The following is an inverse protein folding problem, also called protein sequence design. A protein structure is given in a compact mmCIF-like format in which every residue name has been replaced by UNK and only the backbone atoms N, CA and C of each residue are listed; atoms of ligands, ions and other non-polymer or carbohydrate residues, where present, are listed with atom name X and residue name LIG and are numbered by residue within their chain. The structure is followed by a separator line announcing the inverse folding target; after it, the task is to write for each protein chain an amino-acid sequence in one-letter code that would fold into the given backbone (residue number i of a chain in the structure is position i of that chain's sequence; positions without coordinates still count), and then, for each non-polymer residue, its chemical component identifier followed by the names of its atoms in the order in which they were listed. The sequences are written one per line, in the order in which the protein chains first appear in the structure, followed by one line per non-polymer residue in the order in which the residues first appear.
data_IF_544233327793
#
_entry.id   IF_544233327793
#
_cell.length_a   1.000
_cell.length_b   1.000
_cell.length_c   1.000
_cell.angle_alpha   90.00
_cell.angle_beta   90.00
_cell.angle_gamma   90.00
#
_symmetry.space_group_name_H-M   'P 1'
#
loop_
_entity.id
_entity.type
_entity.pdbx_description
1 polymer ?
#
# COMPACT_ATOMS: atom_id res chain seq x y z
N UNK A 1 22.52 -9.28 12.42
CA UNK A 1 21.50 -8.06 11.83
C UNK A 1 20.77 -7.47 12.75
N UNK A 2 21.04 -5.82 12.45
CA UNK A 2 20.89 -5.19 13.32
C UNK A 2 18.99 -5.10 13.39
N UNK A 3 18.40 -4.97 14.25
CA UNK A 3 17.46 -4.85 14.39
C UNK A 3 16.96 -3.27 13.80
N UNK A 4 15.92 -2.98 13.32
CA UNK A 4 15.62 -2.19 12.72
C UNK A 4 14.67 -1.40 13.15
N UNK A 5 14.42 -0.07 13.27
CA UNK A 5 14.00 1.14 13.98
C UNK A 5 12.02 0.58 13.89
N UNK A 6 11.54 1.05 14.75
CA UNK A 6 10.10 0.88 14.82
C UNK A 6 9.32 1.76 14.26
N UNK A 7 8.63 1.35 13.10
CA UNK A 7 7.97 2.31 11.80
C UNK A 7 6.89 3.32 12.79
N UNK A 8 6.69 4.07 12.26
CA UNK A 8 6.14 5.25 12.88
C UNK A 8 4.26 4.53 13.00
N UNK A 9 4.30 3.79 12.14
CA UNK A 9 3.02 2.97 12.13
C UNK A 9 2.60 2.41 13.92
N UNK A 10 3.50 1.64 14.23
CA UNK A 10 3.96 1.29 15.66
C UNK A 10 3.72 2.31 16.55
N UNK A 11 4.56 3.54 16.55
CA UNK A 11 4.76 4.71 17.31
C UNK A 11 3.26 5.66 17.82
N UNK A 12 2.30 5.30 16.27
CA UNK A 12 0.65 5.53 16.38
C UNK A 12 -0.16 4.56 16.72
N UNK A 13 0.32 3.10 17.55
CA UNK A 13 -0.28 2.50 17.76
C UNK A 13 -1.11 1.37 17.07
N UNK A 14 -0.55 1.11 15.79
CA UNK A 14 -0.40 -0.20 14.82
C UNK A 14 0.35 -0.67 14.93
N UNK A 15 -0.29 -2.05 14.89
CA UNK A 15 0.94 -3.37 14.71
C UNK A 15 1.67 -3.50 13.19
N UNK A 16 3.04 -2.94 13.44
CA UNK A 16 3.28 -3.14 12.18
C UNK A 16 3.79 -4.58 12.14
N UNK A 17 3.40 -5.76 11.71
CA UNK A 17 3.75 -6.97 12.29
C UNK A 17 5.05 -7.47 11.41
N UNK A 18 4.77 -6.71 9.84
CA UNK A 18 6.83 -6.95 9.23
C UNK A 18 7.28 -5.54 9.64
N UNK A 19 7.91 -5.78 10.84
CA UNK A 19 9.90 -5.00 10.84
C UNK A 19 10.10 -5.41 9.85
N UNK A 20 10.31 -4.36 8.87
CA UNK A 20 11.12 -4.69 7.47
C UNK A 20 12.37 -5.60 7.10
N UNK A 21 11.83 -6.65 7.11
CA UNK A 21 12.44 -7.91 7.03
C UNK A 21 12.59 -8.29 5.95
N UNK A 22 14.18 -8.53 5.52
CA UNK A 22 14.31 -9.62 3.59
C UNK A 22 12.96 -9.82 3.04
N UNK A 23 12.38 -10.77 3.98
CA UNK A 23 11.33 -11.51 2.94
C UNK A 23 9.89 -10.17 2.83
N UNK A 24 10.12 -9.05 3.69
CA UNK A 24 9.24 -7.94 3.00
C UNK A 24 9.72 -6.80 2.01
N UNK A 25 10.85 -7.15 2.33
CA UNK A 25 11.70 -6.10 0.98
C UNK A 25 11.84 -6.90 -0.71
N UNK A 26 11.57 -8.10 -0.39
CA UNK A 26 12.17 -8.63 -1.52
C UNK A 26 10.33 -8.79 -2.11
N UNK A 27 9.41 -8.75 -1.25
CA UNK A 27 7.96 -8.68 -1.71
C UNK A 27 8.12 -7.26 -2.39
N UNK A 28 8.38 -6.12 -1.63
CA UNK A 28 8.34 -4.87 -2.34
C UNK A 28 9.10 -5.11 -3.84
N UNK A 29 10.10 -5.44 -3.51
CA UNK A 29 10.94 -5.77 -5.16
C UNK A 29 10.02 -5.70 -5.82
N UNK A 30 9.36 -6.82 -6.16
CA UNK A 30 9.04 -7.88 -6.62
C UNK A 30 7.45 -6.98 -7.56
N UNK A 31 6.72 -7.09 -6.13
CA UNK A 31 5.48 -5.60 -6.66
C UNK A 31 6.41 -4.10 -7.55
N UNK A 32 7.62 -3.94 -7.73
CA UNK A 32 7.85 -2.60 -8.59
C UNK A 32 8.65 -3.61 -9.43
N UNK A 33 9.39 -4.99 -9.71
CA UNK A 33 9.50 -5.58 -11.08
C UNK A 33 8.59 -6.16 -11.85
N UNK A 34 7.47 -6.39 -11.25
CA UNK A 34 6.02 -6.75 -12.03
C UNK A 34 4.99 -6.05 -11.61
N UNK A 35 5.37 -4.52 -11.73
CA UNK A 35 4.26 -3.69 -11.34
C UNK A 35 3.07 -3.21 -12.67
N UNK A 36 3.51 -4.11 -13.82
CA UNK A 36 2.24 -3.71 -15.19
C UNK A 36 1.31 -5.36 -14.15
N UNK A 37 1.54 -6.34 -13.75
CA UNK A 37 1.16 -7.32 -13.43
C UNK A 37 0.16 -7.07 -12.55
N UNK A 38 0.98 -6.06 -11.23
CA UNK A 38 0.07 -5.12 -10.38
C UNK A 38 -0.92 -4.86 -10.61
N UNK A 39 -0.52 -3.59 -11.05
CA UNK A 39 -1.86 -2.73 -11.71
C UNK A 39 -2.44 -3.83 -12.36
N UNK A 40 -2.64 -4.28 -13.14
CA UNK A 40 -3.86 -5.81 -13.49
C UNK A 40 -4.69 -5.89 -12.47
N UNK A 41 -4.10 -7.03 -11.97
CA UNK A 41 -4.50 -6.98 -10.69
C UNK A 41 -5.43 -6.79 -9.54
N UNK A 42 -4.73 -5.13 -9.75
CA UNK A 42 -5.46 -4.28 -8.53
C UNK A 42 -6.79 -3.86 -9.55
N UNK A 43 -6.75 -4.17 -10.44
CA UNK A 43 -7.98 -3.39 -10.71
C UNK A 43 -7.80 -2.08 -11.77
N UNK A 44 -6.26 -1.57 -12.11
CA UNK A 44 -6.33 -0.67 -12.87
C UNK A 44 -5.51 -0.73 -13.50
N UNK A 45 -6.41 -1.69 -14.59
CA UNK A 45 -6.16 -2.28 -16.05
C UNK A 45 -5.42 -0.96 -16.98
N UNK A 46 -5.55 0.40 -16.90
CA UNK A 46 -5.46 1.18 -17.75
C UNK A 46 -4.26 1.83 -17.35
N UNK A 47 -3.44 1.19 -16.06
CA UNK A 47 -2.41 1.57 -15.95
C UNK A 47 -1.83 0.85 -16.25
N UNK A 48 -0.68 1.23 -17.07
CA UNK A 48 1.00 0.90 -17.36
C UNK A 48 1.71 1.40 -16.62
N UNK A 49 3.70 1.18 -16.88
CA UNK A 49 4.49 1.61 -16.72
C UNK A 49 5.07 2.79 -16.91
N UNK A 50 4.47 2.81 -18.01
CA UNK A 50 4.68 4.63 -18.77
C UNK A 50 3.98 5.90 -18.34
N UNK A 51 2.51 5.37 -17.79
CA UNK A 51 2.09 5.96 -17.20
C UNK A 51 2.60 6.03 -15.69
N UNK A 52 3.46 6.16 -15.14
CA UNK A 52 3.79 6.18 -14.02
C UNK A 52 4.62 7.77 -13.85
N UNK A 53 3.84 8.61 -12.95
CA UNK A 53 4.53 9.89 -12.37
C UNK A 53 5.37 9.84 -11.48
N UNK A 54 5.38 8.64 -10.50
CA UNK A 54 5.91 8.78 -9.16
C UNK A 54 5.97 7.52 -8.19
N UNK A 55 6.84 6.81 -7.90
CA UNK A 55 6.75 5.51 -7.00
C UNK A 55 7.67 5.91 -6.33
N UNK A 56 6.92 6.18 -4.67
CA UNK A 56 7.08 6.32 -3.51
C UNK A 56 7.67 5.17 -2.64
N UNK A 57 8.29 5.05 -2.51
CA UNK A 57 8.75 3.91 -0.75
C UNK A 57 8.72 4.70 0.50
N UNK A 58 7.86 3.93 1.38
CA UNK A 58 7.57 4.05 2.60
C UNK A 58 7.16 5.82 2.03
N UNK A 59 5.88 5.37 1.59
CA UNK A 59 5.54 7.13 1.30
C UNK A 59 4.69 7.67 2.70
N UNK A 60 4.51 8.78 3.38
CA UNK A 60 4.10 9.35 4.44
C UNK A 60 2.58 9.79 4.45
N UNK A 61 1.64 9.39 5.01
CA UNK A 61 0.69 10.14 4.99
C UNK A 61 0.75 11.21 6.16
N UNK A 62 0.31 12.67 5.66
CA UNK A 62 0.48 13.41 7.10
C UNK A 62 -0.86 14.19 6.74
N UNK A 63 -1.08 14.80 7.92
CA UNK A 63 -2.27 15.95 8.42
C UNK A 63 -1.67 16.92 9.16
N UNK A 64 -2.23 18.07 8.35
CA UNK A 64 -1.64 19.42 8.81
C UNK A 64 -2.54 20.24 9.98
N UNK A 65 -1.78 20.57 10.91
CA UNK A 65 -2.75 20.73 12.10
C UNK A 65 -2.94 22.74 11.85
N UNK A 66 -3.81 22.96 12.97
CA UNK A 66 -3.96 24.48 12.71
C UNK A 66 -2.96 25.09 12.51
N UNK A 67 -1.62 25.06 13.62
CA UNK A 67 -0.51 25.78 13.30
C UNK A 67 0.12 25.99 12.02
N UNK A 68 -0.50 25.02 11.38
CA UNK A 68 0.68 24.87 9.90
C UNK A 68 1.76 23.12 9.94
N UNK A 69 1.48 22.78 11.53
CA UNK A 69 2.32 21.53 11.64
C UNK A 69 1.90 20.73 11.15
N UNK A 70 2.79 19.89 10.76
CA UNK A 70 2.53 18.70 9.56
C UNK A 70 2.75 17.10 10.81
N UNK A 71 1.65 16.50 10.69
CA UNK A 71 1.96 15.34 11.70
C UNK A 71 1.64 14.04 10.69
N UNK A 72 2.34 13.33 10.86
CA UNK A 72 2.58 11.89 10.28
C UNK A 72 1.31 11.19 10.77
N UNK A 73 0.72 10.47 9.84
CA UNK A 73 -0.40 9.44 10.16
C UNK A 73 0.06 7.91 10.48
N UNK A 74 1.24 8.02 9.07
CA UNK A 74 1.83 6.52 8.75
C UNK A 74 2.12 5.98 7.56
N UNK A 75 2.90 5.16 7.45
CA UNK A 75 4.04 4.94 6.38
C UNK A 75 2.78 3.54 5.28
N UNK A 76 2.81 4.12 3.85
CA UNK A 76 2.77 3.04 3.07
C UNK A 76 3.54 2.73 2.33
N UNK A 77 3.93 1.31 2.26
CA UNK A 77 5.24 0.36 1.40
C UNK A 77 5.38 0.94 0.13
N UNK A 78 4.44 1.56 -0.61
CA UNK A 78 4.67 1.57 -2.10
C UNK A 78 3.63 2.44 -2.19
N UNK A 79 3.61 3.86 -3.18
CA UNK A 79 2.68 4.71 -3.55
C UNK A 79 3.03 4.98 -4.93
N UNK A 80 2.09 4.17 -5.85
CA UNK A 80 2.50 4.63 -7.42
C UNK A 80 1.42 5.79 -7.22
N UNK A 81 1.97 7.22 -7.72
CA UNK A 81 1.29 8.13 -8.73
C UNK A 81 1.16 7.67 -10.48
N UNK A 82 -0.14 8.11 -11.25
CA UNK A 82 -0.30 8.04 -12.04
C UNK A 82 -0.07 9.42 -12.77
N UNK A 83 0.60 9.24 -14.18
CA UNK A 83 -0.10 10.62 -15.02
C UNK A 83 -1.38 10.76 -15.61
N UNK A 84 -2.23 11.48 -15.74
CA UNK A 84 -3.34 11.57 -16.54
C UNK A 84 -3.80 12.27 -17.33
N UNK A 85 -4.02 11.66 -18.88
CA UNK A 85 -4.12 12.38 -19.72
C UNK A 85 -5.04 14.12 -19.91
N UNK A 86 -4.68 14.80 -20.60
CA UNK A 86 -5.52 16.21 -20.73
C UNK A 86 -7.03 15.77 -20.58
N UNK A 87 -7.47 15.74 -20.19
CA UNK A 87 -9.60 15.62 -20.74
C UNK A 87 -9.67 14.67 -19.61
N UNK A 88 -8.83 14.17 -18.96
CA UNK A 88 -9.70 12.20 -18.45
C UNK A 88 -10.03 12.90 -16.71
N UNK A 89 -11.46 12.52 -16.24
CA UNK A 89 -11.84 12.72 -15.48
C UNK A 89 -11.78 10.92 -14.53
N UNK A 90 -10.57 10.82 -14.01
CA UNK A 90 -10.60 9.48 -13.09
C UNK A 90 -10.64 9.97 -11.65
N UNK A 91 -11.00 8.47 -10.94
CA UNK A 91 -11.22 8.65 -9.56
C UNK A 91 -10.56 8.66 -8.66
N UNK A 92 -9.54 7.65 -9.56
CA UNK A 92 -7.99 6.96 -8.90
C UNK A 92 -7.13 7.20 -9.51
N UNK A 93 -6.17 8.31 -8.90
CA UNK A 93 -5.33 8.56 -9.03
C UNK A 93 -3.39 8.35 -8.66
N UNK A 94 -3.66 7.20 -7.64
CA UNK A 94 -2.57 6.62 -7.29
C UNK A 94 -3.09 5.21 -6.63
N UNK A 95 -1.98 4.53 -6.74
CA UNK A 95 -2.19 2.77 -6.14
C UNK A 95 -1.40 2.60 -4.56
N UNK A 96 -2.01 2.65 -3.94
CA UNK A 96 -1.46 2.14 -2.69
C UNK A 96 -1.34 1.16 -2.27
N UNK A 97 -0.07 0.43 -1.95
CA UNK A 97 0.47 -0.98 -1.66
C UNK A 97 0.89 -1.31 -0.51
N UNK A 98 0.20 -2.12 0.26
CA UNK A 98 0.88 -2.46 1.73
C UNK A 98 1.22 -3.94 1.30
N UNK A 99 2.18 -3.99 1.68
CA UNK A 99 3.48 -5.53 1.69
C UNK A 99 3.34 -6.13 2.92
N UNK A 100 2.30 -7.57 3.09
CA UNK A 100 2.67 -7.97 4.45
C UNK A 100 3.43 -9.45 4.44
N UNK A 101 4.38 -10.05 4.90
CA UNK A 101 4.92 -11.35 4.71
C UNK A 101 3.62 -12.56 5.76
N UNK A 102 3.14 -11.67 6.91
CA UNK A 102 2.22 -12.41 7.51
C UNK A 102 0.88 -11.56 8.00
N UNK A 103 -0.09 -11.73 8.32
CA UNK A 103 -1.15 -11.00 8.55
C UNK A 103 -1.66 -11.63 9.89
N UNK A 104 -1.55 -10.47 11.44
CA UNK A 104 -1.71 -11.37 12.37
C UNK A 104 -3.26 -10.86 12.63
N UNK A 105 -3.36 -9.52 12.33
CA UNK A 105 -4.80 -9.33 12.52
C UNK A 105 -5.80 -8.50 11.55
N UNK A 106 -6.03 -9.19 10.52
CA UNK A 106 -7.23 -8.44 9.55
C UNK A 106 -8.12 -7.47 9.99
N UNK A 107 -8.68 -7.04 11.02
CA UNK A 107 -9.05 -6.13 11.59
C UNK A 107 -8.31 -4.77 11.43
N UNK A 108 -7.10 -4.94 12.27
CA UNK A 108 -5.63 -4.20 12.42
C UNK A 108 -5.25 -3.73 11.04
N UNK A 109 -5.56 -4.48 10.18
CA UNK A 109 -4.97 -4.05 8.85
C UNK A 109 -5.83 -3.40 8.01
N UNK A 110 -7.01 -3.86 8.50
CA UNK A 110 -8.52 -3.25 7.15
C UNK A 110 -8.35 -1.43 8.53
N UNK A 111 -8.45 -1.46 9.56
CA UNK A 111 -8.48 0.04 10.25
C UNK A 111 -7.24 0.71 9.79
N UNK A 112 -6.06 0.05 9.39
CA UNK A 112 -5.10 0.92 8.81
C UNK A 112 -5.15 1.62 7.45
N UNK A 113 -5.23 0.54 6.75
CA UNK A 113 -5.86 1.15 5.63
C UNK A 113 -6.96 2.00 5.32
N UNK A 114 -7.86 1.64 6.03
CA UNK A 114 -9.68 2.59 6.32
C UNK A 114 -9.00 4.42 6.51
N UNK A 115 -7.95 4.29 7.72
CA UNK A 115 -7.23 5.26 7.80
C UNK A 115 -6.38 6.12 6.86
N UNK A 116 -5.51 5.76 6.08
CA UNK A 116 -4.70 5.79 5.30
C UNK A 116 -5.90 6.14 3.81
N UNK A 117 -6.90 5.70 3.90
CA UNK A 117 -7.58 6.14 2.58
C UNK A 117 -8.77 7.46 2.85
N UNK A 118 -8.27 7.40 3.96
CA UNK A 118 -9.09 8.75 5.05
C UNK A 118 -8.68 10.26 4.61
N UNK A 119 -7.28 10.16 3.74
CA UNK A 119 -6.17 11.26 3.64
C UNK A 119 -6.12 11.03 2.14
N UNK A 120 -6.27 9.83 1.72
CA UNK A 120 -5.85 9.95 0.15
C UNK A 120 -6.75 9.68 -0.68
N UNK A 121 -7.57 10.28 -0.67
CA UNK A 121 -9.08 10.15 -1.52
C UNK A 121 -8.96 9.97 -2.86
N UNK A 122 -8.13 10.00 -3.76
CA UNK A 122 -8.07 9.33 -5.16
C UNK A 122 -7.24 8.16 -5.04
N UNK A 123 -6.84 7.11 -4.53
CA UNK A 123 -5.99 6.25 -3.55
C UNK A 123 -7.01 5.33 -3.66
N UNK A 124 -6.09 3.87 -4.65
CA UNK A 124 -6.69 2.60 -4.33
C UNK A 124 -5.66 2.21 -3.56
N UNK A 125 -6.74 0.68 -2.94
CA UNK A 125 -5.61 0.40 -2.05
C UNK A 125 -5.81 -1.08 -2.11
N UNK A 126 -4.37 -1.95 -1.98
CA UNK A 126 -4.11 -3.23 -2.04
C UNK A 126 -3.30 -3.58 -1.22
N UNK A 127 -3.51 -4.92 -0.48
CA UNK A 127 -2.90 -5.61 0.14
C UNK A 127 -1.77 -6.77 -0.70
N UNK A 128 -1.04 -6.62 -0.76
CA UNK A 128 0.16 -8.05 -1.17
C UNK A 128 0.40 -8.43 -0.20
N UNK A 129 0.24 -10.00 -0.03
CA UNK A 129 0.91 -11.04 0.78
C UNK A 129 0.52 -12.51 0.46
N UNK A 130 2.15 -13.43 1.07
CA UNK A 130 1.47 -14.67 0.83
C UNK A 130 -0.17 -15.24 1.54
N UNK A 131 -0.67 -16.51 0.40
CA UNK A 131 -1.97 -16.58 0.93
C UNK A 131 -2.05 -16.92 2.10
N UNK A 132 -3.25 -16.41 2.94
CA UNK A 132 -4.11 -17.06 4.31
C UNK A 132 -5.13 -16.67 4.12
N UNK A 133 -5.77 -18.39 5.05
CA UNK A 133 -6.95 -18.58 4.82
C UNK A 133 -8.05 -17.93 4.81
N UNK A 134 -8.08 -16.58 5.60
CA UNK A 134 -9.29 -15.05 6.26
C UNK A 134 -9.04 -14.06 4.77
N UNK A 135 -8.30 -13.86 3.80
CA UNK A 135 -8.05 -12.48 3.26
C UNK A 135 -9.00 -12.37 2.67
N UNK A 136 -10.12 -12.97 2.42
CA UNK A 136 -11.25 -12.66 1.68
C UNK A 136 -12.24 -12.09 2.58
N UNK A 137 -11.79 -11.46 3.65
CA UNK A 137 -12.47 -10.56 4.48
C UNK A 137 -11.97 -8.96 3.83
N UNK A 138 -10.96 -8.58 3.62
CA UNK A 138 -10.39 -7.59 3.30
C UNK A 138 -11.24 -7.06 1.68
N UNK A 139 -11.79 -8.08 1.08
CA UNK A 139 -12.71 -7.59 -0.14
C UNK A 139 -14.05 -7.26 0.53
N UNK A 140 -14.76 -7.24 1.73
CA UNK A 140 -15.77 -6.54 2.21
C UNK A 140 -15.29 -5.23 2.95
N UNK A 141 -14.13 -4.70 3.07
CA UNK A 141 -13.90 -3.73 3.14
C UNK A 141 -12.89 -3.02 2.08
N UNK A 142 -13.46 -3.44 0.65
CA UNK A 142 -12.85 -2.60 -0.32
C UNK A 142 -11.78 -3.00 -0.22
N UNK A 143 -10.77 -3.44 0.28
CA UNK A 143 -9.62 -3.57 0.28
C UNK A 143 -9.17 -4.76 -0.98
N UNK A 144 -8.32 -4.55 -1.89
CA UNK A 144 -7.60 -5.97 -3.28
C UNK A 144 -6.45 -6.66 -2.49
N UNK A 145 -7.10 -8.00 -2.22
CA UNK A 145 -6.00 -8.58 -2.09
C UNK A 145 -5.03 -9.30 -3.56
N UNK A 146 -3.95 -9.35 -3.06
CA UNK A 146 -3.28 -10.13 -3.95
C UNK A 146 -2.40 -10.95 -3.51
N UNK A 147 -2.13 -12.13 -4.11
CA UNK A 147 -1.04 -12.64 -3.49
C UNK A 147 -0.28 -13.33 -4.22
N UNK A 148 1.02 -12.93 -3.13
CA UNK A 148 2.30 -12.71 -3.67
C UNK A 148 2.95 -13.41 -4.46
N UNK A 149 3.03 -14.74 -4.31
CA UNK A 149 2.98 -15.55 -5.16
C UNK A 149 2.57 -16.19 -6.65
N UNK A 150 1.79 -15.23 -6.83
CA UNK A 150 1.08 -14.84 -7.93
C UNK A 150 1.79 -14.00 -8.63
N UNK A 151 2.54 -12.80 -8.64
CA UNK A 151 3.45 -12.09 -8.90
C UNK A 151 4.89 -13.08 -9.53
N UNK A 152 5.21 -13.63 -8.65
CA UNK A 152 6.15 -14.72 -9.32
C UNK A 152 6.68 -15.04 -10.81
N UNK A 153 4.98 -15.60 -10.81
CA UNK A 153 4.96 -16.48 -11.97
C UNK A 153 5.04 -15.58 -13.40
#
# INVERSE_FOLDING_TARGET
MKPKAKSLNEKFGFLDEDLRTDEHDDIIALCIDKQDDLFKQSGVEWAKSEMIEDVALEYWIRQRGYNGNIFPIGAVDIMFTFKFPSGTVGDTRSLGVEVKTHIRSMGELIRQVNLYSSYERYTKWVVVAPYQKNVSILATAGIKYINAELLKC
#
